data_IF_192045170312
#
_entry.id   IF_192045170312
#
_cell.length_a   1.000
_cell.length_b   1.000
_cell.length_c   1.000
_cell.angle_alpha   90.00
_cell.angle_beta   90.00
_cell.angle_gamma   90.00
#
_symmetry.space_group_name_H-M   'P 1'
#
loop_
_entity.id
_entity.type
_entity.pdbx_description
1 polymer ?
#
# COMPACT_ATOMS: atom_id res chain seq x y z
N UNK A 1 -9.39 11.85 14.49
CA UNK A 1 -10.70 11.43 14.61
C UNK A 1 -10.54 9.79 14.17
N UNK A 2 -9.67 9.57 13.36
CA UNK A 2 -9.51 8.14 13.71
C UNK A 2 -9.55 6.50 14.45
N UNK A 3 -9.16 7.57 15.62
CA UNK A 3 -9.24 6.63 16.85
C UNK A 3 -10.68 6.31 17.53
N UNK A 4 -11.72 6.84 17.12
CA UNK A 4 -13.09 6.88 17.30
C UNK A 4 -13.78 6.01 16.10
N UNK A 5 -13.28 5.95 14.62
CA UNK A 5 -13.88 5.35 14.35
C UNK A 5 -13.40 3.83 14.06
N UNK A 6 -12.18 3.56 14.21
CA UNK A 6 -11.46 2.25 14.82
C UNK A 6 -12.21 1.64 15.80
N UNK A 7 -12.40 2.39 16.92
CA UNK A 7 -12.99 1.81 18.02
C UNK A 7 -14.27 1.20 18.16
N UNK A 8 -14.89 2.38 17.28
CA UNK A 8 -16.24 1.56 16.94
C UNK A 8 -16.29 0.96 16.14
N UNK A 9 -15.78 0.67 15.39
CA UNK A 9 -15.35 -0.42 14.19
C UNK A 9 -15.45 -2.24 14.71
N UNK A 10 -14.35 -1.82 16.08
CA UNK A 10 -14.10 -3.00 16.75
C UNK A 10 -15.00 -3.23 17.30
N UNK A 11 -15.19 -2.37 18.67
CA UNK A 11 -16.66 -2.35 19.14
C UNK A 11 -17.67 -3.41 18.33
N UNK A 12 -18.28 -2.85 17.20
CA UNK A 12 -19.60 -2.88 16.40
C UNK A 12 -18.58 -4.58 15.87
N UNK A 13 -17.71 -4.65 15.23
CA UNK A 13 -17.45 -6.74 15.38
C UNK A 13 -17.06 -7.34 16.67
N UNK A 14 -17.05 -6.70 17.70
CA UNK A 14 -16.33 -7.39 19.25
C UNK A 14 -17.85 -8.24 19.48
N UNK A 15 -19.23 -6.60 19.34
CA UNK A 15 -20.16 -7.14 19.95
C UNK A 15 -21.18 -7.78 18.69
N UNK A 16 -21.06 -8.19 17.88
CA UNK A 16 -21.78 -8.85 16.51
C UNK A 16 -20.93 -10.82 17.33
N UNK A 17 -19.90 -10.67 16.98
CA UNK A 17 -18.95 -11.49 17.06
C UNK A 17 -19.75 -12.37 18.99
N UNK A 18 -20.00 -11.27 19.50
CA UNK A 18 -20.00 -12.01 21.13
C UNK A 18 -21.53 -12.47 20.43
N UNK A 19 -22.82 -11.48 20.04
CA UNK A 19 -23.75 -11.90 19.79
C UNK A 19 -23.87 -13.20 19.29
N UNK A 20 -23.24 -13.29 18.30
CA UNK A 20 -23.54 -15.04 17.03
C UNK A 20 -23.05 -15.83 18.44
N UNK A 21 -21.61 -15.37 18.56
CA UNK A 21 -21.10 -16.56 19.78
C UNK A 21 -22.60 -17.25 20.77
N UNK A 22 -22.86 -15.85 21.61
CA UNK A 22 -24.32 -16.47 22.21
C UNK A 22 -25.47 -16.79 21.86
N UNK A 23 -25.59 -16.56 20.64
CA UNK A 23 -26.78 -17.18 20.07
C UNK A 23 -26.28 -18.34 19.46
N UNK A 24 -25.41 -18.69 19.33
CA UNK A 24 -24.72 -20.22 19.07
C UNK A 24 -25.01 -21.29 20.28
N UNK A 25 -24.53 -21.06 20.94
CA UNK A 25 -24.05 -21.54 22.81
C UNK A 25 -26.02 -21.59 22.52
N UNK A 26 -26.72 -20.23 22.85
CA UNK A 26 -28.00 -20.77 23.47
C UNK A 26 -29.24 -21.47 22.38
N UNK A 27 -28.75 -21.66 20.98
CA UNK A 27 -29.57 -22.36 19.85
C UNK A 27 -29.05 -23.98 20.67
N UNK A 28 -27.59 -24.01 20.70
CA UNK A 28 -27.08 -25.63 21.08
C UNK A 28 -27.63 -25.98 22.37
N UNK A 29 -27.73 -24.84 23.35
CA UNK A 29 -28.58 -25.67 24.65
C UNK A 29 -30.10 -25.91 24.65
N UNK A 30 -30.67 -25.23 24.03
CA UNK A 30 -32.04 -25.49 23.44
C UNK A 30 -32.30 -26.91 22.78
N UNK A 31 -31.74 -26.92 21.74
CA UNK A 31 -31.60 -27.94 20.69
C UNK A 31 -31.11 -29.33 22.08
N UNK A 32 -30.08 -29.44 22.74
CA UNK A 32 -29.89 -30.38 23.87
C UNK A 32 -30.82 -30.59 24.84
N UNK A 33 -31.40 -29.63 25.19
CA UNK A 33 -32.97 -29.55 25.78
C UNK A 33 -34.32 -30.58 25.73
N UNK A 34 -34.61 -30.33 24.18
CA UNK A 34 -35.73 -30.42 23.48
C UNK A 34 -35.23 -31.98 23.07
N UNK A 35 -34.15 -32.53 22.71
CA UNK A 35 -33.91 -33.93 22.64
C UNK A 35 -33.45 -34.73 23.21
N UNK A 36 -33.21 -34.06 24.86
CA UNK A 36 -33.41 -35.26 25.47
C UNK A 36 -34.47 -35.58 26.32
N UNK A 37 -35.64 -34.12 26.70
CA UNK A 37 -37.28 -34.55 27.30
C UNK A 37 -37.60 -34.89 25.89
N UNK A 38 -37.41 -35.43 24.47
CA UNK A 38 -38.06 -36.17 24.10
C UNK A 38 -37.69 -37.99 24.35
N UNK A 39 -36.20 -37.88 24.52
CA UNK A 39 -35.58 -38.94 24.67
C UNK A 39 -36.00 -39.81 26.22
N UNK A 40 -36.60 -38.73 27.16
CA UNK A 40 -37.25 -39.17 28.30
C UNK A 40 -38.84 -39.56 28.11
N UNK A 41 -39.53 -38.81 27.49
CA UNK A 41 -40.88 -39.19 27.11
C UNK A 41 -40.79 -40.69 26.63
N UNK A 42 -39.89 -41.00 25.56
CA UNK A 42 -39.73 -42.71 24.68
C UNK A 42 -39.52 -43.02 26.26
N UNK A 43 -38.57 -43.26 26.80
CA UNK A 43 -37.93 -43.98 27.98
C UNK A 43 -38.96 -43.63 29.27
N UNK A 44 -40.34 -42.58 29.26
CA UNK A 44 -40.84 -43.16 30.33
C UNK A 44 -41.91 -43.87 29.61
N UNK A 45 -42.51 -43.81 28.39
CA UNK A 45 -43.56 -44.57 27.96
C UNK A 45 -42.72 -46.18 27.71
N UNK A 46 -41.95 -46.56 27.40
CA UNK A 46 -40.83 -47.74 27.46
C UNK A 46 -41.25 -48.37 28.67
N UNK A 47 -40.98 -47.81 29.80
CA UNK A 47 -40.77 -48.38 31.61
C UNK A 47 -42.12 -48.23 32.00
N UNK A 48 -43.21 -47.60 31.46
CA UNK A 48 -44.19 -47.97 31.89
C UNK A 48 -45.07 -48.97 31.43
N UNK A 49 -45.25 -49.06 30.08
CA UNK A 49 -45.82 -50.36 29.18
C UNK A 49 -45.33 -51.45 29.37
N UNK A 50 -43.50 -51.72 29.65
CA UNK A 50 -43.42 -53.11 30.43
C UNK A 50 -43.57 -53.73 31.45
N UNK A 51 -43.68 -52.16 32.77
CA UNK A 51 -43.91 -52.55 33.80
C UNK A 51 -45.51 -52.91 34.09
N UNK A 52 -46.52 -52.95 33.39
CA UNK A 52 -47.72 -52.75 32.86
C UNK A 52 -47.92 -54.26 32.61
N UNK A 53 -47.44 -54.86 31.54
CA UNK A 53 -47.39 -55.97 30.55
C UNK A 53 -46.92 -57.45 32.25
N UNK A 54 -45.58 -56.91 32.74
CA UNK A 54 -45.31 -57.61 33.87
C UNK A 54 -46.23 -58.39 34.73
N UNK A 55 -46.12 -59.52 35.19
CA UNK A 55 -46.79 -59.90 36.43
C UNK A 55 -46.43 -59.31 37.76
N UNK A 56 -47.16 -58.76 39.04
CA UNK A 56 -46.91 -57.60 39.59
C UNK A 56 -45.64 -58.57 40.92
N UNK A 57 -45.60 -59.59 40.75
CA UNK A 57 -44.69 -60.42 41.55
C UNK A 57 -43.23 -60.08 40.62
N UNK A 58 -43.02 -60.18 39.93
CA UNK A 58 -41.89 -59.92 39.22
C UNK A 58 -41.48 -58.26 38.80
N UNK A 59 -42.13 -57.41 38.85
CA UNK A 59 -42.32 -56.01 38.88
C UNK A 59 -41.03 -55.57 39.70
N UNK A 60 -40.73 -55.74 40.51
CA UNK A 60 -39.78 -55.25 41.89
C UNK A 60 -38.66 -55.17 41.21
N UNK A 61 -38.63 -56.38 40.78
CA UNK A 61 -37.27 -57.22 40.36
C UNK A 61 -36.71 -56.50 38.97
N UNK A 62 -38.47 -56.06 38.01
CA UNK A 62 -37.81 -55.40 36.89
C UNK A 62 -37.35 -54.35 37.01
N UNK A 63 -37.96 -53.30 38.08
CA UNK A 63 -38.33 -52.06 38.10
C UNK A 63 -36.68 -51.60 39.27
N UNK A 64 -36.24 -52.68 39.57
CA UNK A 64 -35.06 -52.74 39.91
C UNK A 64 -33.43 -52.53 38.77
N UNK A 65 -33.73 -53.25 38.09
CA UNK A 65 -32.96 -53.39 36.58
C UNK A 65 -32.93 -51.91 36.04
N UNK A 66 -34.35 -52.07 35.41
CA UNK A 66 -34.63 -50.65 34.63
C UNK A 66 -34.67 -49.15 35.15
N UNK A 67 -34.36 -49.11 36.53
CA UNK A 67 -34.43 -47.57 37.03
C UNK A 67 -32.97 -47.40 36.51
N UNK A 68 -32.32 -46.92 35.51
CA UNK A 68 -31.07 -46.75 34.82
C UNK A 68 -31.39 -45.36 34.16
N UNK A 69 -30.12 -44.33 34.54
CA UNK A 69 -30.74 -43.04 34.23
C UNK A 69 -31.21 -41.80 34.55
N UNK A 70 -32.05 -40.78 33.96
CA UNK A 70 -32.67 -39.84 34.51
C UNK A 70 -34.15 -40.22 34.36
N UNK A 71 -34.62 -41.46 33.64
CA UNK A 71 -36.11 -41.74 34.33
C UNK A 71 -36.06 -42.72 34.95
N UNK A 72 -36.90 -42.37 36.22
CA UNK A 72 -37.35 -43.83 37.43
C UNK A 72 -38.32 -44.22 37.36
N UNK A 73 -38.67 -45.24 37.93
CA UNK A 73 -40.26 -45.97 37.92
C UNK A 73 -40.20 -46.51 39.27
N UNK A 74 -40.53 -46.09 40.46
CA UNK A 74 -41.12 -46.60 41.53
C UNK A 74 -42.38 -47.11 42.43
N UNK A 75 -42.75 -48.38 42.87
CA UNK A 75 -43.52 -48.91 43.30
C UNK A 75 -43.88 -47.83 44.69
N UNK A 76 -45.46 -46.90 44.66
CA UNK A 76 -45.49 -45.46 45.28
C UNK A 76 -47.51 -45.74 45.20
N UNK A 77 -47.60 -45.95 46.55
CA UNK A 77 -48.75 -45.46 47.28
C UNK A 77 -49.10 -43.97 47.44
N UNK A 78 -48.56 -43.23 47.25
CA UNK A 78 -48.78 -41.64 47.97
C UNK A 78 -50.14 -41.47 46.93
N UNK A 79 -51.19 -40.84 47.15
CA UNK A 79 -52.22 -40.13 45.94
C UNK A 79 -51.72 -39.43 45.34
N UNK A 80 -52.48 -39.03 44.01
CA UNK A 80 -52.47 -37.93 43.27
C UNK A 80 -52.58 -36.62 44.14
N UNK A 81 -51.95 -35.43 43.53
CA UNK A 81 -51.76 -34.45 44.34
C UNK A 81 -53.06 -33.81 43.17
N UNK A 82 -54.03 -33.29 44.29
CA UNK A 82 -55.28 -32.54 43.77
C UNK A 82 -54.54 -30.77 43.40
N UNK A 83 -55.43 -30.39 42.64
CA UNK A 83 -55.23 -29.15 42.15
C UNK A 83 -53.54 -28.49 41.41
N UNK A 84 -52.70 -29.57 41.27
CA UNK A 84 -51.58 -29.03 40.40
C UNK A 84 -51.73 -29.05 39.07
N UNK A 85 -51.66 -28.13 37.85
CA UNK A 85 -51.67 -28.69 36.72
C UNK A 85 -51.05 -29.40 36.41
N UNK A 86 -51.23 -30.02 35.02
CA UNK A 86 -50.41 -30.91 34.21
C UNK A 86 -49.28 -30.21 33.75
N UNK A 87 -48.49 -30.62 33.64
CA UNK A 87 -46.86 -30.23 32.50
C UNK A 87 -47.52 -30.51 31.22
N UNK A 88 -46.37 -29.79 30.29
CA UNK A 88 -45.98 -30.43 28.60
C UNK A 88 -45.45 -31.47 28.78
N UNK A 89 -44.65 -32.36 29.90
CA UNK A 89 -44.13 -33.55 29.52
C UNK A 89 -45.15 -34.38 30.39
N UNK A 90 -45.89 -34.55 31.61
CA UNK A 90 -46.94 -35.04 31.16
C UNK A 90 -48.09 -34.91 30.26
N UNK A 91 -48.22 -34.11 30.14
CA UNK A 91 -49.48 -34.07 28.90
C UNK A 91 -48.99 -35.14 27.63
N UNK A 92 -48.13 -35.03 27.41
CA UNK A 92 -47.36 -35.36 25.84
C UNK A 92 -47.47 -37.16 25.89
N UNK A 93 -46.91 -37.34 27.56
CA UNK A 93 -46.40 -38.39 28.30
C UNK A 93 -47.94 -39.35 28.12
N UNK A 94 -48.60 -38.51 28.57
CA UNK A 94 -50.90 -39.17 28.35
C UNK A 94 -51.26 -39.42 27.17
N UNK A 95 -51.20 -38.37 26.47
CA UNK A 95 -51.27 -39.03 24.62
C UNK A 95 -50.66 -39.95 24.02
N UNK A 96 -49.27 -40.06 24.58
CA UNK A 96 -48.31 -41.53 23.78
C UNK A 96 -48.88 -42.31 24.71
N UNK A 97 -49.11 -42.44 26.11
CA UNK A 97 -50.03 -43.33 26.53
C UNK A 97 -50.90 -43.84 26.23
N UNK A 98 -52.37 -42.94 25.57
CA UNK A 98 -53.72 -43.24 25.97
C UNK A 98 -54.26 -43.35 27.06
N UNK A 99 -55.68 -43.39 26.62
CA UNK A 99 -56.56 -43.40 27.89
C UNK A 99 -56.88 -44.67 28.49
N UNK A 100 -55.71 -45.94 28.42
CA UNK A 100 -55.62 -46.87 29.43
C UNK A 100 -54.94 -46.69 30.62
N UNK A 101 -54.18 -45.56 30.85
CA UNK A 101 -53.33 -44.64 31.77
C UNK A 101 -53.79 -43.93 32.04
N UNK A 102 -53.52 -43.84 33.55
CA UNK A 102 -54.20 -42.12 34.26
C UNK A 102 -52.61 -41.43 34.99
N UNK A 103 -52.35 -40.47 34.32
CA UNK A 103 -50.93 -40.27 35.08
C UNK A 103 -51.64 -38.77 35.65
N UNK A 104 -51.12 -38.60 37.09
CA UNK A 104 -51.63 -37.49 37.99
C UNK A 104 -50.31 -36.60 38.14
N UNK A 105 -50.68 -35.56 38.99
CA UNK A 105 -49.23 -34.74 39.56
C UNK A 105 -49.05 -35.38 40.71
N UNK A 106 -47.41 -35.01 40.78
CA UNK A 106 -47.11 -35.55 42.67
C UNK A 106 -46.59 -34.14 43.25
N UNK A 107 -46.98 -33.76 44.64
CA UNK A 107 -46.44 -32.61 45.00
C UNK A 107 -44.86 -32.79 45.47
N UNK A 108 -44.27 -34.19 45.28
CA UNK A 108 -42.81 -34.33 45.60
C UNK A 108 -41.64 -33.73 44.35
N UNK A 109 -41.28 -32.09 44.59
CA UNK A 109 -39.80 -32.11 44.15
C UNK A 109 -38.68 -32.92 44.65
N UNK A 110 -38.49 -33.35 43.20
CA UNK A 110 -37.00 -34.16 43.57
C UNK A 110 -35.94 -33.23 44.14
N UNK A 111 -35.06 -33.35 44.91
CA UNK A 111 -34.32 -32.29 45.48
C UNK A 111 -33.14 -32.28 44.48
N UNK A 112 -32.56 -32.98 44.00
CA UNK A 112 -31.91 -33.14 42.75
C UNK A 112 -31.97 -32.00 41.57
N UNK A 113 -33.31 -31.49 41.14
CA UNK A 113 -33.76 -30.81 40.63
C UNK A 113 -33.26 -28.93 41.21
N UNK A 114 -33.28 -29.41 42.72
CA UNK A 114 -33.22 -27.68 43.23
C UNK A 114 -31.37 -27.08 43.15
N UNK A 115 -30.64 -27.89 42.67
CA UNK A 115 -29.52 -28.34 42.56
C UNK A 115 -28.91 -27.21 41.16
N UNK A 116 -28.34 -26.14 41.45
CA UNK A 116 -28.10 -25.29 40.18
C UNK A 116 -26.93 -26.04 39.66
N UNK A 117 -27.24 -26.94 38.33
CA UNK A 117 -25.97 -27.00 37.55
C UNK A 117 -25.75 -25.82 36.41
N UNK A 118 -24.10 -25.61 37.26
CA UNK A 118 -23.18 -24.87 36.25
C UNK A 118 -23.06 -25.16 35.10
N UNK A 119 -22.79 -24.68 33.49
CA UNK A 119 -22.19 -25.51 32.78
C UNK A 119 -20.36 -24.36 32.51
N UNK A 120 -19.36 -24.90 32.36
CA UNK A 120 -18.39 -23.79 32.13
C UNK A 120 -18.39 -23.19 30.99
N UNK A 121 -19.74 -22.31 30.76
CA UNK A 121 -19.63 -21.39 29.24
C UNK A 121 -18.93 -19.99 29.70
N UNK A 122 -18.26 -19.50 28.83
CA UNK A 122 -16.91 -17.85 29.07
C UNK A 122 -18.83 -17.34 28.59
N UNK A 123 -19.34 -17.66 27.96
CA UNK A 123 -20.69 -16.59 26.91
C UNK A 123 -21.61 -16.82 27.57
N UNK A 124 -22.36 -18.24 27.95
CA UNK A 124 -23.59 -17.87 28.70
C UNK A 124 -23.39 -19.33 29.61
N UNK A 125 -23.86 -18.93 31.18
CA UNK A 125 -23.71 -19.75 32.04
C UNK A 125 -25.42 -20.15 32.46
N UNK A 126 -25.47 -21.11 31.58
CA UNK A 126 -26.98 -21.81 31.34
C UNK A 126 -27.16 -22.30 32.71
N UNK A 127 -28.05 -22.12 33.36
CA UNK A 127 -29.13 -22.86 34.12
C UNK A 127 -29.84 -23.77 33.91
N UNK A 128 -29.26 -24.84 34.22
CA UNK A 128 -30.64 -25.94 33.50
C UNK A 128 -32.14 -25.77 33.32
N UNK A 129 -32.66 -26.35 32.23
CA UNK A 129 -34.29 -26.10 31.96
C UNK A 129 -34.77 -26.97 31.36
N UNK A 130 -34.40 -27.94 31.60
CA UNK A 130 -35.15 -29.39 30.92
C UNK A 130 -36.20 -29.67 31.79
N UNK A 131 -37.41 -30.66 31.89
CA UNK A 131 -38.35 -31.71 32.47
C UNK A 131 -37.74 -31.68 33.59
N UNK A 132 -38.02 -31.45 35.36
CA UNK A 132 -37.77 -32.28 36.00
C UNK A 132 -39.13 -32.07 36.75
N UNK A 133 -39.88 -33.45 37.16
CA UNK A 133 -40.69 -33.64 37.79
C UNK A 133 -41.11 -35.05 38.24
N UNK A 134 -41.92 -34.93 39.69
CA UNK A 134 -42.42 -36.53 39.76
C UNK A 134 -43.98 -36.54 39.32
N UNK A 135 -44.79 -37.98 38.68
CA UNK A 135 -45.99 -38.11 38.40
C UNK A 135 -46.17 -39.69 38.83
N UNK A 136 -47.61 -39.70 39.56
CA UNK A 136 -48.34 -41.09 39.59
C UNK A 136 -48.70 -41.41 38.38
N UNK A 137 -48.06 -42.49 37.63
CA UNK A 137 -48.83 -43.62 36.57
C UNK A 137 -49.72 -44.44 37.07
N UNK A 138 -50.94 -44.77 37.05
CA UNK A 138 -51.68 -45.66 37.52
C UNK A 138 -52.22 -46.87 36.22
N UNK A 139 -51.52 -48.55 36.46
CA UNK A 139 -51.71 -49.18 35.61
C UNK A 139 -53.05 -49.93 35.62
N UNK A 140 -52.84 -50.91 34.40
CA UNK A 140 -54.37 -51.49 34.04
C UNK A 140 -54.62 -52.38 35.13
N UNK A 141 -53.92 -53.03 35.89
CA UNK A 141 -54.31 -53.47 37.48
C UNK A 141 -54.75 -52.77 38.10
N UNK A 142 -54.40 -51.49 38.32
CA UNK A 142 -54.59 -50.07 39.22
C UNK A 142 -53.65 -49.94 40.70
N UNK A 143 -52.57 -50.58 40.20
CA UNK A 143 -51.32 -50.44 41.12
C UNK A 143 -50.79 -48.94 40.75
N UNK A 144 -50.19 -48.39 41.40
CA UNK A 144 -49.71 -47.03 41.03
C UNK A 144 -48.28 -46.98 41.24
N UNK A 145 -47.45 -46.20 40.51
CA UNK A 145 -45.93 -46.38 40.36
C UNK A 145 -45.38 -45.00 40.46
N UNK A 146 -44.96 -44.24 40.57
CA UNK A 146 -44.29 -42.80 40.47
C UNK A 146 -43.04 -43.24 39.77
N UNK A 147 -43.49 -42.36 38.86
CA UNK A 147 -42.34 -41.91 37.72
C UNK A 147 -42.06 -40.09 38.21
N UNK A 148 -40.19 -40.48 38.04
CA UNK A 148 -39.10 -39.65 38.90
C UNK A 148 -38.83 -39.00 37.35
N UNK A 149 -38.45 -38.19 36.44
CA UNK A 149 -37.98 -37.25 35.70
C UNK A 149 -36.70 -36.67 36.20
N UNK A 150 -35.28 -37.42 36.27
CA UNK A 150 -34.08 -36.29 37.26
C UNK A 150 -33.16 -35.52 35.70
N UNK A 151 -32.47 -35.08 36.48
CA UNK A 151 -31.92 -33.91 35.69
C UNK A 151 -30.12 -34.85 35.36
N UNK A 152 -29.44 -34.29 34.50
CA UNK A 152 -28.82 -35.53 33.56
C UNK A 152 -27.67 -36.32 34.01
N UNK A 153 -27.47 -36.40 35.43
CA UNK A 153 -26.05 -36.38 36.12
C UNK A 153 -25.04 -35.84 35.51
N UNK A 154 -24.25 -36.46 34.57
CA UNK A 154 -23.15 -35.19 34.55
C UNK A 154 -23.66 -34.38 33.06
N UNK A 155 -23.02 -33.19 32.52
CA UNK A 155 -22.92 -32.26 31.96
C UNK A 155 -22.79 -33.03 30.57
N UNK A 156 -23.40 -32.17 29.15
CA UNK A 156 -23.19 -33.01 28.20
C UNK A 156 -21.34 -32.73 27.71
N UNK A 157 -20.70 -33.74 26.95
CA UNK A 157 -19.49 -33.39 26.67
C UNK A 157 -19.11 -32.10 25.81
N UNK A 158 -18.55 -31.26 26.12
CA UNK A 158 -18.18 -29.89 25.62
C UNK A 158 -16.95 -30.81 24.09
N UNK A 159 -17.73 -30.74 23.38
CA UNK A 159 -16.98 -31.28 21.87
C UNK A 159 -15.85 -30.26 21.08
N UNK A 160 -15.12 -30.68 20.56
CA UNK A 160 -14.21 -29.50 19.63
C UNK A 160 -14.83 -28.69 18.74
N UNK A 161 -16.05 -28.71 19.07
CA UNK A 161 -15.89 -27.80 17.98
C UNK A 161 -16.26 -26.12 18.57
N UNK A 162 -16.00 -25.62 20.00
CA UNK A 162 -15.29 -24.29 19.94
C UNK A 162 -13.87 -24.45 19.60
N UNK A 163 -13.42 -24.98 19.65
CA UNK A 163 -12.01 -24.01 18.22
C UNK A 163 -12.76 -23.65 16.82
N UNK A 164 -13.68 -24.48 16.50
CA UNK A 164 -14.13 -24.19 14.92
C UNK A 164 -14.97 -22.73 14.73
N UNK A 165 -15.79 -22.58 16.25
CA UNK A 165 -16.38 -21.51 16.61
C UNK A 165 -15.23 -20.44 16.72
N UNK A 166 -14.36 -20.02 16.58
CA UNK A 166 -13.02 -19.06 17.26
C UNK A 166 -12.56 -18.98 15.64
N UNK A 167 -12.25 -19.55 14.33
CA UNK A 167 -12.33 -19.33 12.97
C UNK A 167 -12.52 -18.23 12.64
N UNK A 168 -14.00 -18.19 12.39
CA UNK A 168 -14.69 -16.97 12.02
C UNK A 168 -14.81 -15.69 13.05
N UNK A 169 -14.15 -15.60 14.06
CA UNK A 169 -13.23 -14.21 15.34
C UNK A 169 -12.21 -14.08 14.17
N UNK A 170 -11.30 -15.00 14.62
CA UNK A 170 -9.91 -14.55 14.33
C UNK A 170 -9.36 -14.56 12.26
N UNK A 171 -10.25 -14.41 11.91
CA UNK A 171 -10.60 -14.22 10.55
C UNK A 171 -10.94 -12.79 10.14
N UNK A 172 -12.30 -12.59 10.72
CA UNK A 172 -12.74 -11.07 11.06
C UNK A 172 -11.84 -10.15 11.39
N UNK A 173 -10.83 -10.59 12.57
CA UNK A 173 -10.11 -9.97 13.45
C UNK A 173 -8.55 -9.35 12.00
N UNK A 174 -7.90 -10.29 11.47
CA UNK A 174 -6.98 -10.17 10.56
C UNK A 174 -7.97 -9.78 9.01
N UNK A 175 -9.25 -9.73 9.21
CA UNK A 175 -9.20 -9.19 7.76
C UNK A 175 -9.16 -7.57 8.15
N UNK A 176 -9.68 -7.06 9.35
CA UNK A 176 -9.88 -5.54 9.90
C UNK A 176 -8.47 -5.31 9.97
N UNK A 177 -7.59 -6.16 10.58
CA UNK A 177 -6.19 -5.53 10.53
C UNK A 177 -5.32 -5.38 9.44
N UNK A 178 -5.61 -6.38 8.04
CA UNK A 178 -4.94 -5.98 6.99
C UNK A 178 -5.88 -4.64 6.11
N UNK A 179 -7.22 -4.14 6.57
CA UNK A 179 -8.02 -3.46 6.07
C UNK A 179 -6.96 -1.77 6.22
N UNK A 180 -7.31 -1.93 7.77
CA UNK A 180 -6.24 -0.72 8.79
C UNK A 180 -5.08 -0.66 8.07
N UNK A 181 -4.13 -1.73 7.69
CA UNK A 181 -2.71 -1.59 7.81
C UNK A 181 -2.76 -0.90 6.05
N UNK A 182 -3.86 -1.31 5.19
CA UNK A 182 -3.55 -0.77 4.24
C UNK A 182 -3.74 0.15 3.91
N UNK A 183 -5.03 1.01 4.86
CA UNK A 183 -6.07 2.28 4.65
C UNK A 183 -4.11 3.65 5.21
N UNK A 184 -3.59 2.79 6.27
CA UNK A 184 -2.64 3.76 6.56
C UNK A 184 -1.55 3.95 6.07
N UNK A 185 -1.08 2.36 5.54
CA UNK A 185 0.29 2.58 4.45
C UNK A 185 0.41 2.95 3.43
N UNK A 186 -0.48 2.91 2.91
CA UNK A 186 -0.83 3.99 1.24
C UNK A 186 -0.77 5.10 1.07
N UNK A 187 -1.22 5.98 2.05
CA UNK A 187 -0.73 7.45 1.69
C UNK A 187 0.62 7.52 2.41
N UNK A 188 1.46 6.88 3.12
CA UNK A 188 3.04 7.33 3.51
C UNK A 188 3.51 6.87 2.27
N UNK A 189 3.24 5.70 1.59
CA UNK A 189 3.68 5.00 0.41
C UNK A 189 3.63 6.40 -0.60
N UNK A 190 2.89 7.27 -0.95
CA UNK A 190 2.38 8.16 -1.96
C UNK A 190 3.39 9.40 -1.30
N UNK A 191 3.74 9.76 -0.03
CA UNK A 191 3.79 10.59 0.16
C UNK A 191 5.64 10.87 0.49
N UNK A 192 6.22 9.74 0.56
CA UNK A 192 7.69 9.06 0.28
C UNK A 192 7.92 8.88 -1.50
N UNK A 193 7.01 8.25 -1.75
CA UNK A 193 7.00 8.71 -3.60
C UNK A 193 7.14 10.31 -4.35
N UNK A 194 6.17 10.72 -3.66
CA UNK A 194 6.40 12.09 -3.78
C UNK A 194 7.34 12.90 -3.75
N UNK A 195 7.95 12.62 -2.37
CA UNK A 195 9.34 13.11 -1.88
C UNK A 195 10.51 12.90 -2.55
N UNK A 196 10.75 11.47 -3.32
CA UNK A 196 11.53 11.13 -4.04
C UNK A 196 11.68 11.80 -5.70
N UNK A 197 10.50 11.95 -6.27
CA UNK A 197 10.06 12.66 -7.42
C UNK A 197 10.08 13.82 -7.30
N UNK A 198 9.91 14.92 -6.30
CA UNK A 198 10.43 16.07 -5.96
C UNK A 198 11.92 16.46 -6.19
N UNK A 199 12.72 15.15 -5.96
CA UNK A 199 14.16 15.08 -5.86
C UNK A 199 14.41 15.31 -7.06
N UNK A 200 13.96 14.58 -8.14
CA UNK A 200 14.17 14.50 -9.73
C UNK A 200 13.53 15.68 -10.39
N UNK A 201 12.43 15.98 -10.40
CA UNK A 201 11.55 17.26 -10.93
C UNK A 201 10.77 18.02 -9.61
N UNK A 202 11.35 19.08 -9.50
CA UNK A 202 11.03 20.07 -8.28
C UNK A 202 9.27 20.69 -9.03
N UNK A 203 8.67 20.49 -10.68
CA UNK A 203 7.63 21.09 -10.89
C UNK A 203 6.59 19.35 -10.68
N UNK A 204 6.98 18.62 -10.21
CA UNK A 204 6.03 17.58 -9.86
C UNK A 204 4.88 18.20 -9.26
N UNK A 205 3.54 17.22 -9.77
CA UNK A 205 2.49 17.80 -9.51
C UNK A 205 2.10 17.46 -7.57
N UNK A 206 1.68 18.81 -6.86
CA UNK A 206 1.49 18.97 -5.83
C UNK A 206 0.72 17.30 -5.31
N UNK A 207 1.23 17.05 -3.96
CA UNK A 207 0.21 15.46 -3.28
C UNK A 207 -1.11 15.70 -3.20
N UNK A 208 -2.02 15.27 -3.77
CA UNK A 208 -3.71 15.07 -3.23
C UNK A 208 -3.92 15.00 -1.84
N UNK A 209 -4.56 15.94 -1.30
CA UNK A 209 -4.97 16.41 0.05
C UNK A 209 -5.92 14.63 0.28
N UNK A 210 -5.73 13.90 0.91
CA UNK A 210 -6.55 12.67 0.90
C UNK A 210 -6.54 12.28 2.29
N UNK A 211 -7.34 11.15 2.85
CA UNK A 211 -7.11 10.98 3.92
C UNK A 211 -7.55 11.22 4.94
N UNK A 212 -6.86 11.02 6.42
CA UNK A 212 -7.29 11.08 7.84
C UNK A 212 -6.60 12.85 7.45
N UNK A 213 -7.14 13.44 8.51
CA UNK A 213 -6.65 15.22 8.98
C UNK A 213 -5.17 15.12 9.46
N UNK A 214 -4.66 13.95 10.18
CA UNK A 214 -2.98 13.64 10.14
C UNK A 214 -2.01 13.99 9.03
N UNK A 215 -2.91 12.85 8.28
CA UNK A 215 -2.35 12.91 6.79
C UNK A 215 -2.48 14.01 5.63
N UNK A 216 -3.67 14.55 5.69
CA UNK A 216 -4.00 15.52 5.05
C UNK A 216 -3.20 17.14 5.69
N UNK A 217 -2.54 17.11 6.65
CA UNK A 217 -2.27 18.22 7.37
C UNK A 217 -0.64 18.19 6.74
N UNK A 218 0.16 16.62 6.66
CA UNK A 218 1.27 16.35 6.30
C UNK A 218 1.48 16.83 4.60
N UNK A 219 0.79 16.35 4.08
CA UNK A 219 0.47 16.44 2.43
C UNK A 219 0.64 18.06 2.33
N UNK A 220 -0.25 18.49 3.19
CA UNK A 220 -0.15 20.26 3.46
C UNK A 220 0.87 20.96 3.19
N UNK A 221 1.52 20.75 4.73
CA UNK A 221 3.29 21.23 4.67
C UNK A 221 3.92 20.81 3.70
N UNK A 222 3.94 19.30 3.17
CA UNK A 222 4.69 18.79 1.99
C UNK A 222 4.74 20.20 0.88
N UNK A 223 3.34 20.49 0.10
CA UNK A 223 3.07 20.94 -0.62
C UNK A 223 3.50 22.47 -0.36
N UNK A 224 3.89 23.22 1.00
CA UNK A 224 3.96 24.20 1.14
C UNK A 224 5.69 24.55 1.55
N UNK A 225 6.73 22.97 1.20
CA UNK A 225 7.88 22.92 1.17
C UNK A 225 7.94 23.06 -0.21
N UNK A 226 7.21 22.83 -1.19
CA UNK A 226 7.70 22.20 -2.20
C UNK A 226 7.30 23.51 -3.34
N UNK A 227 6.24 24.05 -2.98
CA UNK A 227 5.89 25.82 -3.02
C UNK A 227 7.20 26.86 -2.75
N UNK A 228 7.78 26.78 -1.39
CA UNK A 228 8.51 27.59 -1.13
C UNK A 228 9.91 27.29 -2.00
N UNK A 229 10.91 26.08 -2.29
CA UNK A 229 11.60 25.58 -2.63
C UNK A 229 11.66 26.04 -4.20
N UNK A 230 10.91 25.89 -4.89
CA UNK A 230 10.26 26.05 -6.52
C UNK A 230 10.30 27.96 -6.44
N UNK A 231 9.49 28.38 -5.62
CA UNK A 231 9.83 29.99 -5.21
C UNK A 231 11.35 30.19 -5.14
N UNK A 232 12.56 30.08 -4.24
CA UNK A 232 13.58 30.16 -3.76
C UNK A 232 14.56 30.24 -5.26
N UNK A 233 14.46 28.93 -5.70
CA UNK A 233 14.86 28.77 -6.97
C UNK A 233 14.67 29.57 -8.38
N UNK A 234 13.28 30.18 -8.50
CA UNK A 234 12.84 30.99 -9.36
C UNK A 234 13.59 32.63 -9.26
N UNK A 235 13.55 32.74 -7.75
CA UNK A 235 14.07 33.76 -7.41
C UNK A 235 15.36 34.06 -7.59
N UNK A 236 16.47 32.86 -7.63
CA UNK A 236 17.39 33.15 -8.04
C UNK A 236 17.98 33.04 -9.66
N UNK A 237 17.27 32.27 -9.98
CA UNK A 237 17.11 32.46 -11.43
C UNK A 237 17.04 33.82 -12.22
N UNK A 238 15.70 34.28 -11.78
CA UNK A 238 15.36 35.86 -12.12
C UNK A 238 16.48 37.11 -11.40
N UNK A 239 16.69 36.90 -10.51
CA UNK A 239 18.15 37.38 -9.70
C UNK A 239 19.08 37.43 -10.31
N UNK A 240 19.98 36.25 -10.87
CA UNK A 240 20.68 35.94 -12.09
C UNK A 240 20.68 36.46 -13.51
N UNK A 241 19.31 36.32 -13.91
CA UNK A 241 18.96 36.88 -15.49
C UNK A 241 19.19 38.67 -14.70
N UNK A 242 18.45 39.33 -13.93
CA UNK A 242 18.56 40.86 -13.88
C UNK A 242 20.26 41.33 -13.89
N UNK A 243 21.02 40.53 -13.18
CA UNK A 243 22.76 40.49 -12.74
C UNK A 243 23.13 40.97 -14.29
N UNK A 244 22.44 39.50 -15.07
CA UNK A 244 23.25 39.46 -16.50
C UNK A 244 23.19 40.49 -17.33
N UNK A 245 21.84 40.68 -17.34
CA UNK A 245 21.44 41.94 -18.35
C UNK A 245 22.16 43.28 -17.18
N UNK A 246 21.82 43.39 -16.38
CA UNK A 246 22.97 44.49 -15.96
C UNK A 246 24.77 45.00 -16.08
N UNK A 247 25.40 43.74 -16.43
CA UNK A 247 26.38 43.62 -16.33
C UNK A 247 26.47 43.49 -18.10
N UNK A 248 25.33 42.82 -19.03
CA UNK A 248 25.34 42.83 -20.16
C UNK A 248 25.94 44.44 -20.78
N UNK A 249 25.10 45.41 -20.28
CA UNK A 249 25.24 47.02 -20.84
C UNK A 249 26.69 47.86 -20.27
N UNK A 250 27.32 47.75 -19.09
CA UNK A 250 28.65 48.23 -19.40
C UNK A 250 29.73 47.70 -19.72
N UNK A 251 29.30 46.37 -20.51
CA UNK A 251 30.06 45.36 -20.90
C UNK A 251 30.02 46.33 -22.50
N UNK A 252 29.04 46.25 -23.15
CA UNK A 252 28.57 46.96 -24.23
C UNK A 252 29.32 47.86 -24.52
N UNK A 253 29.04 48.96 -23.28
CA UNK A 253 29.80 50.20 -23.43
C UNK A 253 31.60 50.02 -23.20
N UNK A 254 32.35 49.02 -22.36
CA UNK A 254 33.09 49.13 -22.30
C UNK A 254 34.00 48.70 -24.20
N UNK A 255 33.56 47.97 -24.79
CA UNK A 255 33.77 47.29 -26.29
C UNK A 255 33.61 48.82 -26.84
N UNK A 256 32.74 49.43 -27.15
CA UNK A 256 32.83 50.93 -27.72
C UNK A 256 33.83 51.90 -27.11
N UNK A 257 34.75 51.63 -25.81
CA UNK A 257 35.32 52.52 -25.36
C UNK A 257 37.05 51.73 -26.15
N UNK A 258 37.07 50.73 -26.08
CA UNK A 258 37.80 49.71 -26.90
C UNK A 258 38.23 50.10 -27.91
N UNK A 259 37.31 50.52 -28.86
CA UNK A 259 37.52 50.98 -29.77
C UNK A 259 38.53 52.46 -30.25
N UNK A 260 38.63 52.97 -29.40
CA UNK A 260 39.40 54.07 -28.97
C UNK A 260 40.78 53.76 -28.55
N UNK A 261 41.01 52.90 -28.25
CA UNK A 261 42.62 52.16 -28.09
C UNK A 261 43.23 52.97 -29.40
N UNK A 262 44.80 53.40 -29.36
CA UNK A 262 45.36 53.58 -30.62
C UNK A 262 46.18 52.46 -31.20
N UNK A 263 46.11 51.73 -29.82
CA UNK A 263 47.60 50.26 -30.12
C UNK A 263 46.91 49.20 -30.65
N UNK A 264 46.69 48.85 -31.51
CA UNK A 264 45.87 47.71 -32.43
C UNK A 264 46.06 46.44 -31.70
N UNK A 265 47.39 45.85 -31.02
CA UNK A 265 47.29 44.93 -30.44
C UNK A 265 47.07 44.37 -29.26
N UNK A 266 46.79 45.76 -28.59
CA UNK A 266 46.47 46.26 -27.60
C UNK A 266 44.50 46.13 -27.18
N UNK A 267 44.10 46.76 -28.16
CA UNK A 267 42.71 46.89 -28.56
C UNK A 267 41.87 45.61 -28.73
N UNK A 268 42.87 44.53 -29.76
CA UNK A 268 42.25 43.36 -30.16
C UNK A 268 42.41 41.70 -28.77
N UNK A 269 43.67 42.13 -27.57
CA UNK A 269 43.69 41.43 -26.49
C UNK A 269 42.47 42.11 -25.66
N UNK A 270 42.27 43.51 -25.67
CA UNK A 270 41.00 43.77 -24.47
C UNK A 270 40.09 43.62 -25.04
N UNK A 271 39.69 43.43 -26.45
CA UNK A 271 38.25 42.62 -26.89
C UNK A 271 38.52 41.37 -27.01
N UNK A 272 39.19 40.68 -26.77
CA UNK A 272 38.91 39.29 -26.44
C UNK A 272 38.59 38.93 -25.22
N UNK A 273 39.52 39.27 -24.26
CA UNK A 273 39.19 39.48 -22.59
C UNK A 273 37.74 39.72 -22.37
N UNK A 274 37.33 41.17 -22.57
CA UNK A 274 35.83 41.62 -23.28
C UNK A 274 34.79 40.44 -23.58
N UNK A 275 35.32 39.36 -24.88
CA UNK A 275 34.54 38.90 -25.25
C UNK A 275 34.28 37.40 -24.35
N UNK A 276 35.56 36.79 -24.03
CA UNK A 276 35.36 35.90 -22.68
C UNK A 276 34.41 36.41 -21.54
N UNK A 277 34.84 37.59 -21.18
CA UNK A 277 33.58 37.60 -19.95
C UNK A 277 32.42 37.60 -20.19
N UNK A 278 31.97 38.43 -21.33
CA UNK A 278 30.30 38.16 -22.60
C UNK A 278 30.02 36.86 -21.94
N UNK A 279 30.85 35.72 -22.51
CA UNK A 279 30.46 34.52 -22.92
C UNK A 279 30.84 34.15 -21.24
N UNK A 280 31.58 34.35 -20.17
CA UNK A 280 31.67 33.60 -19.20
C UNK A 280 29.50 33.78 -18.13
N UNK A 281 29.79 35.26 -18.44
CA UNK A 281 28.39 35.75 -17.73
C UNK A 281 27.19 34.93 -18.64
N UNK A 282 27.04 34.83 -20.15
CA UNK A 282 25.93 33.69 -20.71
C UNK A 282 25.88 32.42 -20.17
N UNK A 283 27.24 32.14 -19.92
CA UNK A 283 27.16 30.21 -19.46
C UNK A 283 26.55 30.52 -18.52
N UNK A 284 27.34 31.15 -17.43
CA UNK A 284 26.55 31.11 -15.73
C UNK A 284 24.87 31.60 -15.76
N UNK A 285 24.30 32.12 -16.64
CA UNK A 285 23.36 32.40 -16.93
C UNK A 285 22.78 31.01 -17.48
N UNK A 286 23.01 30.47 -18.34
CA UNK A 286 22.55 28.78 -19.10
C UNK A 286 22.38 27.70 -18.37
N UNK A 287 23.65 28.03 -16.98
CA UNK A 287 23.70 26.87 -16.00
C UNK A 287 22.53 27.18 -15.21
N UNK A 288 22.46 28.14 -14.88
CA UNK A 288 21.05 28.80 -13.91
C UNK A 288 19.24 28.52 -14.79
N UNK A 289 19.03 28.89 -15.88
CA UNK A 289 18.06 28.35 -16.70
C UNK A 289 18.40 26.69 -17.18
N UNK A 290 19.30 26.37 -17.06
CA UNK A 290 19.27 24.68 -17.22
C UNK A 290 18.76 24.01 -15.68
N UNK A 291 18.97 24.97 -14.82
CA UNK A 291 17.88 24.29 -13.59
C UNK A 291 16.64 24.28 -13.32
N UNK A 292 15.97 25.07 -14.40
CA UNK A 292 14.70 26.46 -14.86
C UNK A 292 14.17 25.13 -15.71
N UNK A 293 12.28 24.82 -15.57
CA UNK A 293 11.63 23.86 -16.35
C UNK A 293 10.68 24.59 -16.96
N UNK A 294 10.60 25.40 -17.28
CA UNK A 294 9.59 26.34 -17.72
C UNK A 294 8.81 25.96 -19.26
N UNK A 295 10.19 25.77 -19.85
CA UNK A 295 9.74 24.86 -21.19
C UNK A 295 8.90 23.44 -20.96
N UNK A 296 7.88 23.34 -21.90
CA UNK A 296 6.60 22.71 -22.06
C UNK A 296 7.81 21.46 -23.22
N UNK A 297 7.41 20.84 -22.74
CA UNK A 297 7.56 18.57 -22.88
C UNK A 297 7.07 18.52 -24.24
N UNK A 298 7.65 17.87 -25.06
CA UNK A 298 6.89 17.66 -26.48
C UNK A 298 7.62 17.07 -27.05
N UNK A 299 6.92 15.72 -28.25
CA UNK A 299 7.38 15.11 -29.25
C UNK A 299 8.48 15.77 -30.08
N UNK A 300 9.69 15.34 -30.18
CA UNK A 300 10.24 15.70 -30.64
C UNK A 300 11.21 14.69 -31.71
N UNK A 301 11.60 14.92 -33.29
CA UNK A 301 11.88 13.98 -34.05
C UNK A 301 13.39 14.30 -33.93
N UNK A 302 14.24 13.16 -33.31
CA UNK A 302 15.26 13.08 -32.80
C UNK A 302 16.68 13.62 -34.04
N UNK A 303 16.56 12.83 -35.08
CA UNK A 303 17.11 12.78 -36.50
C UNK A 303 17.20 14.36 -37.07
N UNK A 304 15.75 14.97 -37.06
CA UNK A 304 15.16 16.84 -37.85
C UNK A 304 16.37 17.07 -36.36
N UNK A 305 16.28 16.83 -34.92
CA UNK A 305 17.32 17.94 -34.35
C UNK A 305 18.71 17.98 -34.51
N UNK A 306 18.98 16.56 -34.53
CA UNK A 306 20.28 16.41 -34.95
C UNK A 306 21.10 16.96 -36.26
N UNK A 307 20.15 16.80 -37.27
CA UNK A 307 20.40 17.34 -38.64
C UNK A 307 20.72 18.78 -38.63
N UNK A 308 19.45 19.55 -37.87
CA UNK A 308 19.45 21.26 -37.29
C UNK A 308 20.63 21.53 -37.21
N UNK A 309 21.11 21.18 -35.45
CA UNK A 309 22.78 21.32 -34.75
C UNK A 309 23.57 20.82 -35.17
N UNK A 310 23.75 20.25 -36.26
CA UNK A 310 25.02 19.30 -37.15
C UNK A 310 24.94 20.89 -38.29
N UNK A 311 24.49 20.79 -38.95
CA UNK A 311 24.05 22.39 -39.67
C UNK A 311 24.36 23.72 -39.29
N UNK A 312 23.61 23.82 -38.34
CA UNK A 312 23.87 24.87 -37.53
C UNK A 312 25.43 25.39 -37.22
N UNK A 313 26.09 24.29 -36.89
CA UNK A 313 27.73 24.09 -36.54
C UNK A 313 28.36 24.19 -37.90
N UNK A 314 28.19 23.83 -39.12
CA UNK A 314 29.01 23.69 -40.27
C UNK A 314 28.68 25.05 -40.93
N UNK A 315 27.67 25.63 -40.95
CA UNK A 315 27.30 26.71 -41.35
C UNK A 315 28.44 28.06 -40.34
N UNK A 316 28.60 27.91 -39.24
CA UNK A 316 29.85 28.84 -38.76
C UNK A 316 31.00 28.35 -38.89
N UNK A 317 31.78 27.51 -39.62
CA UNK A 317 32.58 26.35 -40.29
C UNK A 317 33.54 25.90 -39.29
N UNK A 318 32.59 25.27 -38.46
CA UNK A 318 33.02 24.34 -37.76
C UNK A 318 33.01 22.78 -38.27
N UNK A 319 34.17 21.63 -38.31
CA UNK A 319 34.33 20.22 -38.84
C UNK A 319 33.39 19.24 -37.91
N UNK A 320 32.09 19.53 -38.37
CA UNK A 320 31.16 18.62 -37.80
C UNK A 320 30.62 17.69 -38.87
N UNK A 321 30.69 16.61 -38.66
CA UNK A 321 29.83 15.18 -39.44
C UNK A 321 28.65 14.09 -38.58
N UNK A 322 27.41 14.48 -39.08
CA UNK A 322 26.60 13.48 -39.08
C UNK A 322 26.20 11.99 -39.52
N UNK A 323 25.89 11.12 -39.09
CA UNK A 323 26.30 9.90 -39.55
C UNK A 323 24.96 8.99 -38.77
N UNK A 324 24.76 8.16 -39.66
CA UNK A 324 23.19 7.34 -38.79
C UNK A 324 21.97 7.87 -38.66
N UNK A 325 20.65 6.97 -38.57
CA UNK A 325 19.24 7.99 -38.28
C UNK A 325 19.00 6.78 -36.84
N UNK A 326 18.19 7.55 -35.96
CA UNK A 326 17.29 6.66 -35.24
C UNK A 326 16.28 6.46 -35.46
N UNK A 327 15.30 7.46 -36.52
CA UNK A 327 14.17 7.33 -36.75
C UNK A 327 13.15 7.03 -35.67
N UNK A 328 13.32 8.03 -34.45
CA UNK A 328 12.09 7.69 -33.63
C UNK A 328 12.25 9.43 -32.94
N UNK A 329 11.00 9.49 -32.27
CA UNK A 329 10.45 10.56 -31.17
C UNK A 329 11.08 10.72 -30.03
N UNK A 330 11.73 11.58 -29.16
CA UNK A 330 11.79 11.97 -27.75
C UNK A 330 10.61 12.75 -27.29
N UNK A 331 10.53 12.46 -25.94
CA UNK A 331 9.82 13.58 -25.60
C UNK A 331 10.93 14.19 -24.17
N UNK A 332 10.65 16.01 -25.02
CA UNK A 332 11.23 16.59 -24.25
C UNK A 332 11.45 18.26 -24.58
N UNK A 333 12.44 18.98 -23.94
CA UNK A 333 12.16 20.29 -24.19
C UNK A 333 13.52 21.32 -25.31
N UNK A 334 12.77 21.52 -26.63
CA UNK A 334 13.32 21.89 -27.48
C UNK A 334 14.31 22.48 -27.71
N UNK A 335 14.29 23.62 -26.61
CA UNK A 335 15.79 24.58 -26.75
C UNK A 335 16.24 24.07 -25.57
N UNK A 336 16.32 23.21 -24.54
CA UNK A 336 17.16 22.87 -23.82
C UNK A 336 18.11 21.40 -24.53
N UNK A 337 17.33 20.55 -25.04
CA UNK A 337 17.99 19.82 -25.61
C UNK A 337 18.87 20.06 -26.76
N UNK A 338 18.72 21.14 -27.35
CA UNK A 338 19.22 21.44 -29.00
C UNK A 338 20.62 22.45 -27.69
N UNK A 339 20.10 22.92 -27.09
CA UNK A 339 21.52 23.50 -25.89
C UNK A 339 22.45 22.42 -25.57
N UNK A 340 21.60 21.04 -24.88
CA UNK A 340 22.77 20.03 -24.67
C UNK A 340 23.74 19.77 -25.68
N UNK A 341 23.06 19.03 -26.78
CA UNK A 341 23.91 18.58 -27.83
C UNK A 341 24.96 20.01 -28.53
N UNK A 342 24.33 21.14 -28.75
CA UNK A 342 25.65 21.95 -28.98
C UNK A 342 26.84 22.19 -27.76
N UNK A 343 26.03 22.09 -26.88
CA UNK A 343 27.77 22.16 -25.50
C UNK A 343 28.43 21.24 -26.10
N UNK A 344 27.68 19.81 -25.98
CA UNK A 344 28.59 18.82 -26.12
C UNK A 344 29.50 18.59 -27.88
N UNK A 345 29.04 19.17 -28.82
CA UNK A 345 28.97 19.79 -30.34
C UNK A 345 30.37 20.41 -29.87
N UNK A 346 30.54 21.63 -29.41
CA UNK A 346 31.24 22.85 -29.31
C UNK A 346 32.37 22.28 -28.32
N UNK A 347 32.40 21.47 -27.44
CA UNK A 347 33.22 21.02 -26.69
C UNK A 347 34.07 19.80 -27.58
N UNK A 348 33.88 19.29 -28.36
CA UNK A 348 34.42 18.29 -29.03
C UNK A 348 34.89 18.95 -30.22
N UNK A 349 34.54 20.36 -31.02
CA UNK A 349 35.36 20.58 -32.07
C UNK A 349 36.45 21.41 -31.47
N UNK A 350 36.17 22.17 -29.94
CA UNK A 350 36.99 23.06 -29.45
C UNK A 350 38.63 22.44 -29.13
N UNK A 351 38.17 21.06 -28.45
CA UNK A 351 39.43 20.23 -27.81
C UNK A 351 39.83 19.45 -28.35
N UNK A 352 39.16 18.94 -29.75
CA UNK A 352 39.98 17.81 -30.52
C UNK A 352 39.25 18.11 -32.15
N UNK A 353 39.34 19.61 -32.29
CA UNK A 353 39.52 20.29 -33.52
C UNK A 353 38.09 19.94 -34.63
N UNK A 354 37.61 18.46 -34.56
CA UNK A 354 36.36 17.92 -35.06
C UNK A 354 35.12 17.53 -34.33
N UNK A 355 34.04 17.35 -34.68
CA UNK A 355 32.93 16.24 -33.77
C UNK A 355 32.19 15.30 -35.19
N UNK A 356 32.55 13.93 -34.67
CA UNK A 356 32.24 13.34 -35.22
C UNK A 356 30.94 12.48 -34.88
N UNK A 357 29.49 13.52 -35.27
CA UNK A 357 28.25 12.83 -34.25
C UNK A 357 27.43 11.57 -34.96
N UNK A 358 27.68 10.46 -34.33
CA UNK A 358 27.19 8.99 -34.78
C UNK A 358 25.76 8.82 -33.68
N UNK A 359 24.73 8.30 -34.73
CA UNK A 359 23.36 8.56 -33.89
C UNK A 359 22.94 6.18 -34.16
N UNK A 360 22.31 5.83 -33.45
CA UNK A 360 22.00 4.45 -33.50
C UNK A 360 20.90 4.27 -32.78
N UNK A 361 19.73 4.02 -33.00
CA UNK A 361 18.53 3.06 -32.17
C UNK A 361 19.47 1.51 -31.44
N UNK A 362 18.34 2.00 -30.80
CA UNK A 362 18.74 0.44 -29.32
C UNK A 362 16.97 0.47 -28.73
N UNK A 363 17.05 -0.84 -28.09
CA UNK A 363 15.69 -0.94 -27.75
C UNK A 363 15.32 0.28 -26.13
N UNK A 364 13.76 1.18 -27.16
CA UNK A 364 13.33 1.75 -26.23
C UNK A 364 14.57 3.36 -25.75
N UNK A 365 15.80 3.65 -26.55
CA UNK A 365 16.36 4.58 -26.28
C UNK A 365 17.35 4.61 -28.24
N UNK A 366 17.62 5.96 -28.38
CA UNK A 366 18.65 5.95 -29.05
C UNK A 366 20.02 6.61 -27.96
N UNK A 367 21.26 6.06 -29.03
CA UNK A 367 22.57 6.05 -28.34
C UNK A 367 22.85 6.97 -29.06
N UNK A 368 23.67 8.30 -29.06
CA UNK A 368 23.99 9.93 -30.02
C UNK A 368 25.78 9.37 -29.27
N UNK A 369 26.64 8.91 -29.85
CA UNK A 369 28.17 9.16 -29.75
C UNK A 369 28.64 10.16 -30.34
N UNK A 370 29.51 11.66 -29.56
CA UNK A 370 30.26 12.59 -30.58
C UNK A 370 31.52 12.49 -29.49
N UNK A 371 32.22 12.27 -31.23
CA UNK A 371 33.86 11.69 -31.04
C UNK A 371 35.00 13.13 -31.68
N UNK A 372 35.37 13.20 -30.87
CA UNK A 372 36.50 14.36 -31.09
C UNK A 372 37.97 13.82 -31.63
N UNK A 373 38.85 14.48 -31.73
CA UNK A 373 40.46 14.12 -32.52
C UNK A 373 41.42 14.66 -31.00
N UNK A 374 40.64 14.81 -29.72
CA UNK A 374 41.63 15.42 -29.16
C UNK A 374 42.62 14.38 -28.12
N UNK A 375 43.24 15.23 -27.03
CA UNK A 375 44.11 14.30 -26.21
C UNK A 375 43.69 13.52 -25.38
N UNK A 376 41.88 13.38 -25.24
CA UNK A 376 41.45 12.88 -24.48
C UNK A 376 41.37 13.17 -23.01
N UNK A 377 40.94 11.86 -21.86
CA UNK A 377 40.74 12.74 -20.56
C UNK A 377 41.41 11.96 -19.55
N UNK A 378 42.33 12.18 -18.46
CA UNK A 378 42.85 11.11 -17.19
C UNK A 378 41.89 10.39 -16.72
N UNK A 379 42.00 9.61 -16.33
CA UNK A 379 40.80 8.51 -16.10
C UNK A 379 39.92 9.13 -14.38
N UNK A 380 40.93 9.55 -13.65
CA UNK A 380 40.76 10.07 -12.36
C UNK A 380 39.96 11.50 -12.45
N UNK A 381 40.23 12.50 -13.49
CA UNK A 381 39.63 13.50 -13.93
C UNK A 381 37.95 13.53 -14.50
N UNK A 382 37.70 12.29 -14.78
CA UNK A 382 36.41 11.95 -16.53
C UNK A 382 35.50 11.72 -15.37
N UNK A 383 35.02 12.36 -14.21
CA UNK A 383 34.24 11.94 -13.40
C UNK A 383 34.06 13.79 -13.28
N UNK A 384 35.02 14.40 -12.72
CA UNK A 384 35.69 16.08 -12.57
C UNK A 384 35.26 16.85 -13.63
N UNK A 385 35.20 16.65 -15.10
CA UNK A 385 34.69 17.74 -15.83
C UNK A 385 33.49 17.37 -16.07
N UNK A 386 32.37 17.11 -14.75
CA UNK A 386 31.32 17.35 -15.07
C UNK A 386 31.00 18.31 -13.73
N UNK A 387 31.93 18.83 -12.95
CA UNK A 387 31.77 19.75 -11.97
C UNK A 387 31.73 21.26 -12.54
N UNK A 388 30.79 22.03 -12.09
CA UNK A 388 31.17 23.21 -12.36
C UNK A 388 32.51 24.33 -12.98
N UNK A 389 32.61 25.17 -13.49
CA UNK A 389 33.85 25.70 -13.14
C UNK A 389 34.96 24.86 -13.50
N UNK A 390 35.38 23.61 -13.44
CA UNK A 390 36.33 22.38 -13.70
C UNK A 390 36.98 22.72 -14.79
N UNK A 391 38.12 22.59 -15.03
CA UNK A 391 38.38 22.92 -16.29
C UNK A 391 40.00 21.67 -16.13
N UNK A 392 40.92 21.64 -16.98
CA UNK A 392 42.28 20.73 -16.98
C UNK A 392 43.14 21.54 -17.21
N UNK A 393 44.30 21.46 -15.78
CA UNK A 393 44.88 22.78 -16.22
C UNK A 393 45.74 22.72 -17.18
N UNK A 394 45.66 21.68 -18.24
CA UNK A 394 46.92 21.70 -19.16
C UNK A 394 46.79 22.78 -20.57
N UNK A 395 45.64 23.45 -20.64
CA UNK A 395 45.28 24.58 -21.16
C UNK A 395 45.81 26.07 -20.64
N UNK A 396 46.85 26.30 -20.67
CA UNK A 396 47.89 27.20 -19.98
C UNK A 396 47.76 28.54 -21.05
N UNK A 397 47.19 27.75 -22.63
CA UNK A 397 46.77 28.79 -23.71
C UNK A 397 45.94 29.53 -23.51
N UNK A 398 46.11 31.02 -23.12
CA UNK A 398 44.15 31.67 -23.01
C UNK A 398 43.37 31.51 -24.27
N UNK A 399 44.04 31.47 -25.36
CA UNK A 399 43.45 31.12 -26.77
C UNK A 399 41.99 29.63 -26.24
N UNK A 400 42.04 29.10 -25.39
CA UNK A 400 41.02 28.13 -25.10
C UNK A 400 39.80 28.57 -24.71
N UNK A 401 39.29 30.13 -24.43
CA UNK A 401 38.73 30.47 -23.78
C UNK A 401 37.15 30.10 -23.76
N UNK A 402 36.88 28.84 -22.11
CA UNK A 402 35.93 28.41 -22.20
C UNK A 402 35.62 28.48 -20.52
N UNK A 403 34.68 28.39 -19.96
CA UNK A 403 34.15 28.60 -18.43
C UNK A 403 34.60 27.33 -17.54
N UNK A 404 34.56 25.97 -18.03
CA UNK A 404 34.02 24.67 -17.67
C UNK A 404 32.54 24.57 -17.48
N UNK A 405 31.71 25.41 -17.65
CA UNK A 405 30.14 25.19 -17.64
C UNK A 405 29.59 23.84 -18.70
N UNK A 406 30.08 24.22 -19.90
CA UNK A 406 29.43 23.35 -21.01
C UNK A 406 28.87 21.77 -21.03
N UNK A 407 29.66 21.04 -20.30
CA UNK A 407 29.77 19.57 -19.86
C UNK A 407 28.65 19.55 -18.24
N UNK A 408 28.69 20.26 -17.82
CA UNK A 408 27.63 20.56 -16.48
C UNK A 408 26.02 20.81 -17.45
N UNK A 409 26.10 21.82 -18.20
CA UNK A 409 24.93 21.94 -18.91
C UNK A 409 24.45 21.13 -19.31
N UNK A 410 25.02 19.99 -20.06
CA UNK A 410 24.82 18.94 -20.84
C UNK A 410 24.40 17.84 -19.80
N UNK A 411 24.87 17.60 -19.24
CA UNK A 411 24.78 16.89 -18.01
C UNK A 411 23.25 16.79 -17.18
N UNK A 412 23.30 18.42 -16.77
CA UNK A 412 21.64 18.92 -16.29
C UNK A 412 20.90 18.67 -16.88
N UNK A 413 20.83 19.13 -18.18
CA UNK A 413 19.80 19.18 -19.20
C UNK A 413 19.28 17.24 -19.67
N UNK A 414 20.26 16.81 -19.28
CA UNK A 414 20.30 14.85 -20.12
C UNK A 414 19.69 13.92 -18.83
N UNK A 415 19.69 14.75 -17.69
CA UNK A 415 19.48 13.96 -16.14
C UNK A 415 17.80 14.51 -15.98
N UNK A 416 17.69 15.88 -16.27
CA UNK A 416 16.18 16.04 -16.75
C UNK A 416 14.91 15.28 -17.58
N UNK A 417 15.96 14.63 -18.57
CA UNK A 417 14.90 14.42 -19.59
C UNK A 417 15.24 12.88 -19.18
N UNK A 418 15.46 11.91 -18.54
CA UNK A 418 15.83 10.75 -18.61
C UNK A 418 16.87 10.23 -19.02
N UNK A 419 17.67 10.93 -19.55
CA UNK A 419 19.31 10.79 -20.56
C UNK A 419 19.91 10.59 -19.55
N UNK A 420 21.22 9.44 -20.18
CA UNK A 420 22.47 9.77 -19.28
C UNK A 420 23.86 9.97 -20.34
N UNK A 421 25.02 10.82 -19.38
CA UNK A 421 26.02 11.33 -20.54
C UNK A 421 26.90 10.35 -19.81
N UNK A 422 27.96 10.15 -20.48
CA UNK A 422 28.75 9.45 -20.19
C UNK A 422 30.19 9.78 -21.23
N UNK A 423 31.17 9.80 -20.53
CA UNK A 423 32.74 9.73 -21.48
C UNK A 423 33.38 8.40 -21.21
N UNK A 424 34.55 8.66 -22.58
CA UNK A 424 35.21 7.41 -22.46
C UNK A 424 36.36 8.23 -23.28
N UNK A 425 37.80 7.46 -23.17
CA UNK A 425 38.71 7.85 -24.44
C UNK A 425 38.37 7.03 -25.70
N UNK A 426 38.54 7.38 -26.92
CA UNK A 426 38.46 6.52 -27.61
C UNK A 426 40.12 5.63 -28.17
N UNK A 427 39.96 4.94 -28.21
CA UNK A 427 40.98 3.82 -28.32
C UNK A 427 42.20 4.31 -29.55
N UNK A 428 41.70 4.63 -30.57
CA UNK A 428 42.46 5.70 -31.19
C UNK A 428 42.70 6.81 -31.37
N UNK A 429 42.73 7.53 -30.20
CA UNK A 429 42.76 8.87 -29.53
C UNK A 429 41.52 9.56 -29.67
N UNK A 430 41.14 10.44 -28.70
CA UNK A 430 40.12 11.21 -28.76
C UNK A 430 39.30 11.23 -27.87
N UNK A 431 38.36 11.85 -27.59
CA UNK A 431 36.91 11.82 -26.50
C UNK A 431 36.18 10.93 -27.08
N UNK A 432 35.18 10.18 -26.50
CA UNK A 432 33.88 10.10 -27.08
C UNK A 432 33.01 10.13 -26.11
N UNK A 433 31.98 11.43 -26.32
CA UNK A 433 30.90 11.60 -25.62
C UNK A 433 29.73 10.80 -25.89
N UNK A 434 29.36 10.04 -25.00
CA UNK A 434 27.84 9.13 -25.27
C UNK A 434 27.02 9.51 -24.50
N UNK A 435 25.86 10.23 -25.04
CA UNK A 435 25.01 10.41 -24.90
C UNK A 435 23.30 9.29 -25.16
N UNK A 436 22.97 8.80 -24.42
CA UNK A 436 21.82 8.32 -24.45
C UNK A 436 20.25 8.90 -23.68
N UNK A 437 19.57 8.77 -25.02
CA UNK A 437 17.79 9.43 -24.99
C UNK A 437 16.84 8.43 -25.00
N UNK A 438 15.68 8.13 -23.60
CA UNK A 438 15.01 7.27 -23.81
C UNK A 438 14.07 7.35 -25.24
N UNK A 439 13.28 6.48 -25.67
CA UNK A 439 12.03 6.57 -26.68
C UNK A 439 10.54 7.34 -26.07
N UNK A 440 10.33 7.92 -26.71
CA UNK A 440 8.95 8.26 -26.58
C UNK A 440 7.79 7.58 -27.23
N UNK A 441 7.13 6.78 -26.65
CA UNK A 441 5.96 6.22 -27.00
C UNK A 441 4.89 6.90 -26.78
N UNK A 442 4.32 7.22 -27.86
CA UNK A 442 2.78 7.82 -28.33
C UNK A 442 1.91 6.82 -27.23
N UNK A 443 1.28 6.61 -26.20
CA UNK A 443 0.63 5.73 -25.79
C UNK A 443 0.94 4.56 -24.40
N UNK A 444 0.79 5.49 -23.71
CA UNK A 444 0.79 4.50 -22.18
C UNK A 444 -0.32 5.31 -21.36
#
# INVERSE_FOLDING_TARGET
MTGRVFLVLLLGIVASAALTQWLAVNERTRALERYRDFHALERAEQLITTADVMPESARPTYLVAANRGTVRLEISDVPQAQGLPATEFSTLLQQRLGERYSLGPLAEHPAACDQPRQSNSIFAPSQWRGTCETMNVRLHDGQTLKLSVLPPRQPPPSGHSELLSLLPFLVSIAFLAYLVARMTMRPLKRLAQAAKDLGNDINHPPVVLSGAAEIRQASAAFNAMQARIRQHITQRTQMLAAITHDLQTPLTRLRLRLEKVSDAELQQRLIDDLSAMQQMVKEGLDLARSMDSTETMQALDLDALLDSVCSDATDVGQQVELRGRAAMALMGRPLAIRRCLVNLIDNAVKYGQYAHVTVERMAGAARIRIRDGGPGIAADQMARVFEPFYRIETSRSRESGGTGLGLTIARNIAEQHGANVSLSNHKDGGLEVTLVVPEYYAGS
#
